data_IF_395814807479
#
_entry.id   IF_395814807479
#
_cell.length_a   1.000
_cell.length_b   1.000
_cell.length_c   1.000
_cell.angle_alpha   90.00
_cell.angle_beta   90.00
_cell.angle_gamma   90.00
#
_symmetry.space_group_name_H-M   'P 1'
#
loop_
_entity.id
_entity.type
_entity.pdbx_description
1 polymer ?
#
# COMPACT_ATOMS: atom_id res chain seq x y z
N UNK A 1 12.36 -18.55 33.13
CA UNK A 1 12.56 -20.11 33.79
C UNK A 1 12.36 -20.53 32.03
N UNK A 2 13.29 -21.39 31.81
CA UNK A 2 13.80 -22.44 30.94
C UNK A 2 12.48 -23.31 31.25
N UNK A 3 11.67 -24.25 29.95
CA UNK A 3 11.14 -25.35 30.07
C UNK A 3 11.20 -26.04 28.78
N UNK A 4 12.24 -26.44 28.86
CA UNK A 4 12.24 -27.34 27.28
C UNK A 4 10.96 -28.69 27.81
N UNK A 5 10.29 -29.10 26.63
CA UNK A 5 9.27 -30.00 26.44
C UNK A 5 9.50 -30.93 25.26
N UNK A 6 10.18 -32.14 25.21
CA UNK A 6 10.36 -32.92 24.73
C UNK A 6 8.99 -33.59 23.81
N UNK A 7 8.99 -33.42 22.26
CA UNK A 7 7.70 -34.49 21.85
C UNK A 7 8.26 -35.78 21.30
N UNK A 8 7.66 -36.89 21.49
CA UNK A 8 7.91 -38.31 20.89
C UNK A 8 6.82 -38.56 19.57
N UNK A 9 7.56 -39.14 18.41
CA UNK A 9 6.90 -39.90 17.32
C UNK A 9 6.45 -40.71 17.63
N UNK A 10 4.50 -40.76 17.55
CA UNK A 10 4.11 -42.28 16.44
C UNK A 10 2.52 -41.46 16.82
N UNK A 11 1.94 -41.82 15.75
CA UNK A 11 1.57 -42.39 14.45
C UNK A 11 0.03 -42.19 13.80
N UNK A 12 0.04 -41.71 12.57
CA UNK A 12 -1.28 -42.14 11.97
C UNK A 12 -2.65 -41.45 12.52
N UNK A 13 -2.76 -40.50 11.21
CA UNK A 13 -4.01 -40.04 10.81
C UNK A 13 -4.28 -38.89 10.25
N UNK A 14 -4.82 -38.38 9.21
CA UNK A 14 -6.23 -37.76 8.91
C UNK A 14 -6.63 -36.20 9.49
N UNK A 15 -6.20 -34.79 8.68
CA UNK A 15 -5.82 -33.82 9.00
C UNK A 15 -7.74 -33.30 8.77
N UNK A 16 -8.34 -32.88 9.85
CA UNK A 16 -9.35 -32.46 9.69
C UNK A 16 -9.08 -30.91 9.68
N UNK A 17 -9.43 -29.79 8.87
CA UNK A 17 -9.40 -28.34 8.91
C UNK A 17 -10.34 -27.61 9.05
N UNK A 18 -9.83 -26.93 10.54
CA UNK A 18 -11.18 -26.18 11.60
C UNK A 18 -10.62 -24.84 11.05
N UNK A 19 -11.40 -24.12 10.53
CA UNK A 19 -11.28 -22.71 10.65
C UNK A 19 -11.58 -22.01 11.64
N UNK A 20 -11.45 -21.06 12.80
CA UNK A 20 -11.88 -20.84 13.98
C UNK A 20 -11.74 -19.44 13.63
N UNK A 21 -13.14 -18.77 13.51
CA UNK A 21 -13.18 -17.25 13.65
C UNK A 21 -13.52 -16.41 15.26
N UNK A 22 -12.10 -15.93 15.14
CA UNK A 22 -12.09 -14.73 16.52
C UNK A 22 -12.93 -13.65 16.54
N UNK A 23 -13.71 -13.54 17.03
CA UNK A 23 -14.70 -11.82 17.31
C UNK A 23 -13.89 -11.39 18.54
N UNK A 24 -12.85 -10.11 18.47
CA UNK A 24 -12.71 -9.95 20.04
C UNK A 24 -13.25 -8.33 20.17
N UNK A 25 -14.20 -8.68 21.20
CA UNK A 25 -15.15 -7.25 21.90
C UNK A 25 -14.53 -7.00 22.81
N UNK A 26 -13.51 -5.56 22.56
CA UNK A 26 -13.28 -5.19 23.91
C UNK A 26 -14.53 -4.07 24.81
N UNK A 27 -14.31 -4.46 26.19
CA UNK A 27 -14.97 -3.03 27.08
C UNK A 27 -14.12 -3.26 28.10
N UNK A 28 -13.62 -1.83 28.71
CA UNK A 28 -13.05 -0.93 29.21
C UNK A 28 -13.53 -1.30 30.66
N UNK A 29 -11.95 -1.75 31.76
CA UNK A 29 -12.74 -1.85 33.05
C UNK A 29 -13.13 -0.42 33.95
N UNK A 30 -13.78 -0.38 34.98
CA UNK A 30 -13.87 0.23 35.88
C UNK A 30 -14.87 -0.46 37.27
N UNK A 31 -14.70 -0.20 38.33
CA UNK A 31 -14.99 -0.86 39.88
C UNK A 31 -16.39 -0.64 40.17
N UNK A 32 -17.59 -1.16 40.81
CA UNK A 32 -18.02 -1.33 42.14
C UNK A 32 -18.78 -2.85 42.40
N UNK A 33 -19.17 -2.70 43.38
CA UNK A 33 -19.89 -3.76 44.70
C UNK A 33 -21.30 -4.54 43.88
N UNK A 34 -21.78 -5.86 44.00
CA UNK A 34 -22.63 -5.92 44.63
C UNK A 34 -22.69 -7.20 44.83
N UNK A 35 -23.64 -8.38 45.49
CA UNK A 35 -24.11 -9.23 45.63
C UNK A 35 -25.03 -9.49 44.63
N UNK A 36 -25.28 -11.06 44.23
CA UNK A 36 -26.52 -11.86 44.15
C UNK A 36 -26.41 -13.27 43.52
N UNK A 37 -27.06 -14.17 43.87
CA UNK A 37 -27.16 -15.61 43.48
C UNK A 37 -27.94 -15.59 41.77
N UNK A 38 -27.26 -16.38 41.16
CA UNK A 38 -28.42 -16.32 39.63
C UNK A 38 -27.43 -17.46 38.29
N UNK A 39 -27.82 -18.97 38.81
CA UNK A 39 -26.81 -19.69 37.59
C UNK A 39 -27.66 -19.39 36.81
N UNK A 40 -27.29 -19.45 35.90
CA UNK A 40 -27.96 -19.44 33.87
C UNK A 40 -26.43 -20.30 33.28
N UNK A 41 -27.42 -21.88 33.22
CA UNK A 41 -27.01 -22.75 32.07
C UNK A 41 -27.21 -21.95 30.59
N UNK A 42 -26.05 -22.22 30.08
CA UNK A 42 -26.06 -22.58 28.56
C UNK A 42 -26.13 -23.23 27.33
N UNK A 43 -27.72 -23.47 27.28
CA UNK A 43 -28.05 -24.35 26.29
C UNK A 43 -27.15 -24.71 24.94
N UNK A 44 -26.19 -25.31 24.29
CA UNK A 44 -25.33 -25.38 23.44
C UNK A 44 -26.21 -26.23 22.21
N UNK A 45 -27.07 -26.37 21.57
CA UNK A 45 -27.73 -26.73 20.68
C UNK A 45 -26.68 -26.98 19.24
N UNK A 46 -26.14 -27.69 18.91
CA UNK A 46 -25.54 -28.76 17.59
C UNK A 46 -26.49 -29.05 17.57
N UNK A 47 -26.72 -28.25 15.77
CA UNK A 47 -27.68 -29.14 14.51
C UNK A 47 -26.29 -29.80 13.92
N UNK A 48 -26.45 -31.42 13.94
CA UNK A 48 -25.85 -32.52 13.54
C UNK A 48 -26.80 -32.54 12.69
N UNK A 49 -26.17 -32.20 11.31
CA UNK A 49 -27.47 -32.40 9.52
C UNK A 49 -26.99 -33.60 8.84
N UNK A 50 -27.31 -34.99 9.81
CA UNK A 50 -26.58 -36.41 9.14
C UNK A 50 -27.41 -36.25 7.81
N UNK A 51 -26.96 -36.61 6.15
CA UNK A 51 -26.94 -36.52 5.19
C UNK A 51 -26.11 -37.93 4.88
N UNK A 52 -27.13 -38.78 4.77
CA UNK A 52 -27.08 -40.27 4.28
C UNK A 52 -26.43 -40.31 3.03
N UNK A 53 -25.07 -40.34 3.30
CA UNK A 53 -23.74 -40.84 2.10
C UNK A 53 -24.21 -42.56 1.21
N UNK A 54 -24.87 -42.54 0.57
CA UNK A 54 -25.38 -43.71 -0.57
C UNK A 54 -24.00 -43.63 -1.08
N UNK A 55 -23.49 -44.70 -0.65
CA UNK A 55 -22.31 -45.24 -1.48
C UNK A 55 -22.56 -45.69 -2.72
N UNK A 56 -22.85 -45.00 -3.97
CA UNK A 56 -23.04 -45.27 -4.95
C UNK A 56 -21.86 -46.02 -5.82
N UNK A 57 -22.04 -47.12 -6.02
CA UNK A 57 -21.36 -48.40 -7.04
C UNK A 57 -20.59 -47.62 -8.35
N UNK A 58 -19.19 -47.72 -8.48
CA UNK A 58 -18.65 -47.45 -9.02
C UNK A 58 -18.74 -48.31 -10.13
N UNK A 59 -19.85 -48.13 -10.90
CA UNK A 59 -20.00 -48.20 -12.39
C UNK A 59 -19.53 -47.67 -13.46
N UNK A 60 -18.81 -48.48 -14.23
CA UNK A 60 -18.29 -47.97 -15.39
C UNK A 60 -18.72 -47.58 -15.81
N UNK A 61 -18.48 -45.49 -16.17
CA UNK A 61 -18.46 -44.66 -17.25
C UNK A 61 -18.10 -45.37 -18.35
N UNK A 62 -18.28 -46.18 -19.14
CA UNK A 62 -17.69 -46.41 -20.27
C UNK A 62 -18.36 -45.34 -21.37
N UNK A 63 -17.08 -44.32 -21.57
CA UNK A 63 -16.64 -43.32 -22.74
C UNK A 63 -18.22 -43.32 -23.86
N UNK A 64 -18.95 -42.49 -23.34
CA UNK A 64 -20.10 -42.50 -24.54
C UNK A 64 -19.82 -40.91 -25.61
N UNK A 65 -19.68 -41.31 -26.41
CA UNK A 65 -19.06 -40.43 -27.56
C UNK A 65 -19.85 -38.92 -27.64
N UNK A 66 -19.34 -37.74 -27.44
CA UNK A 66 -20.10 -37.11 -26.98
C UNK A 66 -20.62 -36.24 -28.35
N UNK A 67 -22.00 -36.27 -28.72
CA UNK A 67 -22.73 -35.78 -29.88
C UNK A 67 -22.33 -34.37 -30.68
N UNK A 68 -22.23 -34.41 -31.52
CA UNK A 68 -21.34 -33.48 -32.41
C UNK A 68 -22.83 -32.77 -32.67
N UNK A 69 -23.09 -31.40 -32.57
CA UNK A 69 -24.34 -30.73 -33.12
C UNK A 69 -24.36 -30.01 -34.26
N UNK A 70 -25.49 -29.85 -34.81
CA UNK A 70 -25.81 -29.46 -36.06
C UNK A 70 -25.84 -28.05 -35.90
N UNK A 71 -24.80 -27.01 -36.38
CA UNK A 71 -24.50 -25.70 -35.96
C UNK A 71 -25.39 -24.70 -37.53
N UNK A 72 -26.43 -23.73 -37.47
CA UNK A 72 -26.60 -23.04 -38.55
C UNK A 72 -26.07 -22.08 -37.78
N UNK A 73 -24.90 -21.47 -38.45
CA UNK A 73 -24.07 -20.27 -38.55
C UNK A 73 -24.30 -19.20 -39.79
N UNK A 74 -24.46 -17.69 -39.30
CA UNK A 74 -25.35 -16.75 -40.45
C UNK A 74 -24.39 -16.40 -40.96
N UNK A 75 -22.75 -16.65 -40.73
CA UNK A 75 -21.59 -15.79 -41.44
C UNK A 75 -20.37 -17.17 -41.40
N UNK A 76 -19.13 -17.14 -42.26
CA UNK A 76 -18.18 -17.88 -41.54
C UNK A 76 -17.24 -17.94 -40.09
N UNK A 77 -17.55 -18.87 -39.68
CA UNK A 77 -16.97 -18.63 -37.96
C UNK A 77 -15.71 -18.29 -37.83
N UNK A 78 -15.79 -17.01 -36.91
CA UNK A 78 -14.20 -16.93 -36.85
C UNK A 78 -13.43 -17.07 -35.55
N UNK A 79 -12.40 -17.77 -36.15
CA UNK A 79 -11.35 -18.32 -35.00
C UNK A 79 -11.23 -17.87 -34.05
N UNK A 80 -10.65 -16.50 -34.03
CA UNK A 80 -10.72 -15.63 -32.99
C UNK A 80 -11.58 -15.80 -32.09
N UNK A 81 -12.44 -14.80 -32.37
CA UNK A 81 -13.67 -14.68 -31.68
C UNK A 81 -14.65 -16.03 -30.74
N UNK A 82 -14.78 -16.81 -31.80
CA UNK A 82 -15.00 -17.96 -31.47
C UNK A 82 -14.90 -19.49 -31.12
N UNK A 83 -13.83 -19.84 -31.56
CA UNK A 83 -13.28 -21.09 -31.59
C UNK A 83 -11.66 -20.85 -30.42
N UNK A 84 -11.29 -20.28 -30.36
CA UNK A 84 -10.48 -19.75 -29.40
C UNK A 84 -10.58 -19.78 -28.12
N UNK A 85 -11.80 -19.02 -27.97
CA UNK A 85 -12.22 -18.89 -26.60
C UNK A 85 -12.64 -20.45 -25.96
N UNK A 86 -13.01 -21.19 -26.82
CA UNK A 86 -13.12 -22.41 -26.02
C UNK A 86 -12.05 -23.24 -25.84
N UNK A 87 -11.22 -23.51 -27.14
CA UNK A 87 -9.57 -24.31 -26.84
C UNK A 87 -8.80 -23.34 -25.61
N UNK A 88 -8.72 -22.00 -25.37
CA UNK A 88 -8.62 -21.30 -24.48
C UNK A 88 -9.09 -22.01 -22.87
N UNK A 89 -10.40 -22.14 -22.72
CA UNK A 89 -10.94 -22.31 -21.24
C UNK A 89 -10.59 -24.09 -21.27
N UNK A 90 -10.63 -24.84 -22.15
CA UNK A 90 -10.08 -26.60 -22.42
C UNK A 90 -9.39 -26.98 -23.11
N UNK A 91 -8.60 -26.18 -23.39
CA UNK A 91 -7.25 -26.85 -24.23
C UNK A 91 -5.72 -26.22 -24.35
N UNK A 92 -5.95 -25.46 -24.00
CA UNK A 92 -4.42 -24.14 -24.04
C UNK A 92 -3.71 -24.26 -22.93
N UNK A 93 -4.15 -24.42 -21.60
CA UNK A 93 -3.32 -24.66 -20.61
C UNK A 93 -2.46 -26.17 -20.59
N UNK A 94 -3.10 -26.93 -21.57
CA UNK A 94 -2.08 -28.08 -21.80
C UNK A 94 -1.35 -28.07 -23.32
N UNK A 95 -1.80 -27.73 -24.49
CA UNK A 95 -1.61 -27.65 -25.27
C UNK A 95 -1.27 -26.18 -25.78
N UNK A 96 -0.33 -25.38 -25.23
CA UNK A 96 0.30 -24.29 -25.67
C UNK A 96 1.77 -24.42 -26.45
N UNK A 97 2.05 -23.18 -26.96
CA UNK A 97 3.81 -23.23 -27.31
C UNK A 97 4.62 -23.37 -25.79
N UNK A 98 4.88 -23.14 -25.22
CA UNK A 98 5.26 -23.82 -23.71
C UNK A 98 5.59 -25.21 -23.65
N UNK A 99 4.32 -25.32 -22.79
CA UNK A 99 3.82 -27.03 -22.15
C UNK A 99 3.96 -28.18 -23.08
N UNK A 100 3.16 -27.58 -24.46
CA UNK A 100 3.42 -28.51 -25.57
C UNK A 100 2.72 -29.96 -25.84
N UNK A 101 2.42 -30.48 -24.81
CA UNK A 101 1.99 -31.82 -24.70
C UNK A 101 1.53 -32.56 -25.76
N UNK A 102 2.31 -33.72 -26.23
CA UNK A 102 2.08 -34.30 -27.44
C UNK A 102 3.22 -33.52 -28.66
N UNK A 103 3.49 -32.73 -28.16
CA UNK A 103 3.83 -31.53 -29.19
C UNK A 103 3.30 -30.85 -30.21
N UNK A 104 2.17 -30.64 -29.38
CA UNK A 104 0.44 -30.21 -30.16
C UNK A 104 0.33 -29.00 -29.45
N UNK A 105 0.37 -27.70 -30.44
CA UNK A 105 0.19 -26.26 -30.35
C UNK A 105 -1.12 -25.95 -31.07
N UNK A 106 -2.18 -25.63 -29.89
CA UNK A 106 -3.98 -25.43 -30.54
C UNK A 106 -3.93 -24.11 -30.32
N UNK A 107 -2.80 -22.81 -30.08
CA UNK A 107 -3.07 -21.43 -30.22
C UNK A 107 -3.54 -20.97 -31.89
N UNK A 108 -3.31 -21.40 -32.81
CA UNK A 108 -3.41 -20.99 -34.26
C UNK A 108 -3.92 -22.35 -35.25
N UNK A 109 -4.16 -21.73 -35.90
CA UNK A 109 -5.07 -22.73 -37.09
C UNK A 109 -3.75 -23.26 -37.74
N UNK A 110 -2.72 -22.75 -37.89
CA UNK A 110 -1.55 -22.62 -38.70
C UNK A 110 -0.68 -24.18 -38.26
N UNK A 111 -0.63 -23.88 -36.65
CA UNK A 111 -0.40 -24.76 -35.81
C UNK A 111 -0.56 -26.00 -35.44
N UNK A 112 -2.33 -26.14 -35.43
CA UNK A 112 -2.94 -27.02 -35.45
C UNK A 112 -2.90 -28.12 -36.90
N UNK A 113 -2.79 -27.63 -37.88
CA UNK A 113 -2.42 -27.98 -39.51
C UNK A 113 -1.35 -28.64 -39.53
N UNK A 114 -0.45 -28.19 -38.10
CA UNK A 114 1.21 -28.80 -38.59
C UNK A 114 0.92 -29.88 -37.87
N UNK A 115 0.16 -30.42 -36.32
CA UNK A 115 -0.45 -30.70 -35.80
C UNK A 115 1.09 -31.42 -34.94
N UNK A 116 0.86 -32.36 -34.35
CA UNK A 116 1.45 -33.04 -32.90
C UNK A 116 2.08 -34.32 -33.39
N UNK A 117 2.46 -35.25 -32.45
CA UNK A 117 2.87 -36.69 -32.42
C UNK A 117 1.92 -37.93 -33.03
N UNK A 118 1.06 -37.40 -33.18
CA UNK A 118 -0.22 -38.31 -34.10
C UNK A 118 -0.86 -37.85 -35.00
N UNK A 119 0.19 -36.29 -35.68
CA UNK A 119 -0.19 -35.87 -36.99
C UNK A 119 -1.05 -34.67 -36.93
N UNK A 120 -1.41 -34.08 -37.93
CA UNK A 120 -2.51 -32.86 -38.02
C UNK A 120 -3.94 -33.04 -36.59
N UNK A 121 -4.17 -31.82 -35.99
CA UNK A 121 -4.86 -31.76 -34.91
C UNK A 121 -6.57 -31.53 -36.01
N UNK A 122 -6.19 -31.00 -37.01
CA UNK A 122 -7.36 -30.49 -37.89
C UNK A 122 -7.06 -30.69 -39.42
N UNK A 123 -7.55 -31.38 -39.74
CA UNK A 123 -7.82 -31.36 -41.82
C UNK A 123 -9.07 -30.46 -42.35
N UNK A 124 -8.93 -29.35 -42.84
CA UNK A 124 -9.57 -28.54 -43.40
C UNK A 124 -11.06 -29.42 -44.27
N UNK A 125 -11.99 -29.00 -43.93
CA UNK A 125 -13.03 -29.43 -45.13
C UNK A 125 -13.37 -30.91 -45.05
N UNK A 126 -12.39 -31.32 -43.33
CA UNK A 126 -13.02 -32.48 -42.61
C UNK A 126 -12.93 -32.79 -41.60
N UNK A 127 -14.21 -31.97 -40.64
CA UNK A 127 -14.44 -31.77 -39.38
C UNK A 127 -14.44 -33.44 -38.93
N UNK A 128 -15.18 -34.20 -39.41
CA UNK A 128 -15.17 -35.68 -38.60
C UNK A 128 -13.99 -36.22 -38.70
N UNK A 129 -13.40 -36.03 -39.71
CA UNK A 129 -12.00 -36.90 -39.75
C UNK A 129 -10.60 -35.96 -38.89
N UNK A 130 -10.69 -34.88 -38.38
CA UNK A 130 -10.20 -34.30 -37.39
C UNK A 130 -9.75 -34.71 -36.50
N UNK A 131 -8.56 -34.83 -35.82
CA UNK A 131 -7.70 -35.58 -34.59
C UNK A 131 -8.64 -34.37 -33.18
N UNK A 132 -8.74 -33.13 -33.11
CA UNK A 132 -8.90 -32.62 -32.11
C UNK A 132 -10.69 -32.99 -32.12
N UNK A 133 -11.15 -32.84 -32.82
CA UNK A 133 -13.04 -33.38 -32.94
C UNK A 133 -12.86 -35.13 -32.58
N UNK A 134 -12.31 -35.70 -32.58
CA UNK A 134 -12.28 -37.31 -32.30
C UNK A 134 -12.16 -37.27 -31.10
N UNK A 135 -10.73 -36.63 -30.39
CA UNK A 135 -10.26 -36.60 -29.08
C UNK A 135 -11.47 -36.00 -28.10
N UNK A 136 -12.05 -34.85 -28.86
CA UNK A 136 -12.47 -33.47 -27.85
C UNK A 136 -13.82 -34.77 -27.86
N UNK A 137 -14.64 -34.76 -28.68
CA UNK A 137 -15.99 -35.50 -28.68
C UNK A 137 -16.10 -37.36 -28.20
N UNK A 138 -14.83 -38.47 -27.84
CA UNK A 138 -14.27 -38.94 -26.92
C UNK A 138 -14.54 -40.41 -28.08
N UNK A 139 -14.33 -39.95 -29.19
CA UNK A 139 -14.28 -41.14 -30.66
C UNK A 139 -13.06 -41.63 -30.31
N UNK A 140 -11.77 -41.42 -29.96
CA UNK A 140 -10.50 -42.14 -30.17
C UNK A 140 -10.56 -43.09 -28.81
N UNK A 141 -10.00 -44.81 -29.64
CA UNK A 141 -10.01 -45.62 -28.51
C UNK A 141 -9.25 -45.62 -27.52
N UNK A 142 -7.80 -44.98 -27.38
CA UNK A 142 -6.67 -44.82 -26.37
C UNK A 142 -6.86 -43.29 -26.34
N UNK A 143 -7.30 -42.17 -26.64
CA UNK A 143 -7.40 -40.71 -26.60
C UNK A 143 -8.84 -40.38 -25.89
N UNK A 144 -9.16 -39.28 -24.78
CA UNK A 144 -10.43 -38.79 -24.23
C UNK A 144 -9.47 -37.38 -23.67
N UNK A 145 -10.48 -36.92 -24.24
CA UNK A 145 -9.62 -34.88 -24.13
C UNK A 145 -10.83 -34.37 -23.72
N UNK A 146 -11.39 -33.83 -22.53
CA UNK A 146 -10.02 -33.90 -21.24
C UNK A 146 -9.64 -35.17 -20.90
N UNK A 147 -8.38 -35.62 -20.58
CA UNK A 147 -8.20 -36.62 -19.28
C UNK A 147 -8.95 -36.46 -18.02
N UNK A 148 -9.82 -37.15 -17.07
CA UNK A 148 -10.58 -36.97 -16.25
C UNK A 148 -9.73 -36.58 -14.91
N UNK A 149 -8.80 -36.89 -15.04
CA UNK A 149 -7.74 -36.62 -13.69
C UNK A 149 -6.82 -34.91 -14.31
N UNK A 150 -7.37 -34.12 -14.99
CA UNK A 150 -6.90 -33.19 -15.49
C UNK A 150 -6.52 -31.76 -13.98
N UNK A 151 -5.37 -31.34 -14.22
CA UNK A 151 -5.32 -30.28 -12.88
C UNK A 151 -5.41 -29.38 -13.55
N UNK A 152 -6.17 -28.53 -14.60
CA UNK A 152 -6.65 -27.03 -15.04
C UNK A 152 -8.11 -27.36 -15.15
N UNK A 153 -9.35 -27.97 -15.14
CA UNK A 153 -10.48 -28.06 -14.10
C UNK A 153 -11.02 -27.73 -15.94
N UNK A 154 -10.66 -28.29 -16.61
CA UNK A 154 -11.03 -28.59 -18.32
C UNK A 154 -11.81 -29.37 -18.12
N UNK A 155 -13.31 -29.24 -18.63
CA UNK A 155 -14.83 -30.07 -18.74
C UNK A 155 -14.63 -30.72 -20.30
N UNK A 156 -15.53 -31.49 -20.83
CA UNK A 156 -16.20 -31.99 -22.00
C UNK A 156 -16.55 -30.99 -22.56
N UNK A 157 -16.53 -30.70 -23.73
CA UNK A 157 -17.09 -29.78 -24.76
C UNK A 157 -19.39 -30.02 -25.23
N UNK A 158 -19.51 -29.25 -25.05
CA UNK A 158 -20.99 -29.12 -25.23
C UNK A 158 -20.85 -29.42 -26.67
N UNK A 159 -22.28 -30.41 -26.80
CA UNK A 159 -22.35 -30.57 -28.44
C UNK A 159 -22.44 -29.22 -29.34
N UNK A 160 -22.80 -28.12 -28.68
CA UNK A 160 -22.87 -27.23 -29.47
C UNK A 160 -21.15 -26.53 -30.33
N UNK A 161 -20.36 -26.99 -28.86
CA UNK A 161 -18.67 -26.44 -29.19
C UNK A 161 -18.59 -27.52 -29.83
N UNK A 162 -18.79 -28.19 -30.08
CA UNK A 162 -17.82 -29.50 -31.11
C UNK A 162 -18.41 -29.29 -32.33
N UNK A 163 -19.90 -28.83 -32.31
CA UNK A 163 -20.28 -28.55 -33.62
C UNK A 163 -20.03 -27.23 -34.16
N UNK A 164 -19.53 -26.14 -33.41
CA UNK A 164 -18.95 -25.02 -33.87
C UNK A 164 -17.44 -25.08 -34.62
N UNK A 165 -16.59 -25.80 -33.83
CA UNK A 165 -15.69 -25.98 -34.22
C UNK A 165 -15.36 -27.21 -35.42
N UNK A 166 -16.64 -28.18 -35.42
CA UNK A 166 -16.54 -28.90 -36.80
C UNK A 166 -16.97 -28.43 -37.82
N UNK A 167 -17.93 -27.57 -37.42
CA UNK A 167 -18.22 -26.20 -38.62
C UNK A 167 -17.39 -25.31 -39.07
N UNK A 168 -16.41 -24.56 -38.24
CA UNK A 168 -15.19 -23.68 -38.93
C UNK A 168 -14.17 -24.65 -39.45
N UNK A 169 -14.15 -25.96 -39.21
CA UNK A 169 -12.84 -26.48 -39.79
C UNK A 169 -13.25 -27.64 -41.14
N UNK A 170 -14.98 -27.43 -41.44
CA UNK A 170 -15.71 -27.91 -42.47
C UNK A 170 -15.52 -26.50 -43.57
N UNK A 171 -15.17 -25.48 -42.96
CA UNK A 171 -15.21 -24.26 -43.43
C UNK A 171 -13.76 -24.13 -43.83
N UNK A 172 -13.08 -24.44 -43.91
CA UNK A 172 -11.71 -24.84 -44.11
C UNK A 172 -10.39 -24.02 -43.13
N UNK A 173 -11.11 -24.52 -41.69
CA UNK A 173 -10.24 -24.02 -40.79
C UNK A 173 -9.13 -22.55 -40.56
N UNK A 174 -9.56 -21.67 -41.27
CA UNK A 174 -9.03 -20.70 -41.77
C UNK A 174 -9.29 -19.46 -40.53
N UNK A 175 -8.51 -18.74 -40.29
CA UNK A 175 -8.49 -17.44 -39.61
C UNK A 175 -6.49 -17.42 -38.66
N UNK A 176 -6.44 -16.71 -38.08
CA UNK A 176 -5.51 -16.23 -37.64
C UNK A 176 -5.79 -15.98 -35.98
N UNK A 177 -5.05 -16.00 -34.93
CA UNK A 177 -5.26 -15.42 -33.01
C UNK A 177 -4.19 -14.60 -33.76
N UNK A 178 -5.04 -12.96 -33.35
CA UNK A 178 -4.18 -11.62 -33.22
C UNK A 178 -2.73 -12.07 -32.16
N UNK A 179 -1.67 -12.44 -32.70
CA UNK A 179 -0.04 -12.56 -31.59
C UNK A 179 -0.70 -11.34 -30.90
N UNK A 180 -1.02 -11.43 -29.46
CA UNK A 180 -0.75 -10.40 -28.62
C UNK A 180 0.15 -10.02 -28.86
N UNK A 181 0.15 -8.66 -29.10
CA UNK A 181 1.52 -7.32 -29.35
C UNK A 181 2.08 -7.88 -28.07
N UNK A 182 3.67 -8.03 -28.20
CA UNK A 182 4.48 -8.54 -26.83
C UNK A 182 4.31 -6.74 -26.11
N UNK A 183 4.12 -6.85 -25.09
CA UNK A 183 3.90 -5.74 -23.91
C UNK A 183 5.15 -5.35 -23.76
N UNK A 184 6.05 -4.06 -24.59
CA UNK A 184 7.30 -3.65 -24.42
C UNK A 184 7.18 -3.16 -23.14
N UNK A 185 7.43 -3.72 -22.18
CA UNK A 185 7.46 -3.28 -20.68
C UNK A 185 8.61 -2.11 -20.28
N UNK A 186 7.85 -0.84 -19.91
CA UNK A 186 9.15 0.10 -20.36
C UNK A 186 9.41 0.12 -18.82
N UNK A 187 10.95 0.36 -18.67
CA UNK A 187 10.89 0.72 -17.00
C UNK A 187 9.81 2.02 -16.70
N UNK A 188 9.45 2.24 -15.41
CA UNK A 188 8.97 3.22 -14.59
C UNK A 188 10.01 4.77 -14.78
N UNK A 189 9.37 5.48 -15.29
CA UNK A 189 10.46 7.13 -15.49
C UNK A 189 11.11 6.98 -14.40
N UNK A 190 12.73 7.74 -14.30
CA UNK A 190 13.14 7.77 -13.25
C UNK A 190 12.72 8.74 -12.38
N UNK A 191 12.29 8.74 -11.00
CA UNK A 191 12.32 9.86 -10.09
C UNK A 191 10.63 9.39 -10.04
N UNK A 192 10.04 8.83 -11.07
CA UNK A 192 8.48 7.57 -10.17
C UNK A 192 8.90 6.67 -8.97
N UNK A 193 8.49 7.99 -8.27
CA UNK A 193 8.97 7.65 -6.30
C UNK A 193 7.39 6.82 -6.25
N UNK A 194 7.42 6.25 -6.04
CA UNK A 194 5.20 5.58 -5.78
C UNK A 194 5.46 5.94 -4.68
N UNK A 195 3.96 6.41 -3.99
CA UNK A 195 3.76 6.89 -2.57
C UNK A 195 2.54 5.67 -1.88
N UNK A 196 3.19 4.57 -1.40
CA UNK A 196 1.59 3.91 -0.95
C UNK A 196 1.33 3.84 -0.01
N UNK A 197 1.37 4.80 0.94
CA UNK A 197 0.29 5.34 1.98
C UNK A 197 0.34 6.84 2.33
N UNK A 198 -0.51 7.40 2.56
CA UNK A 198 0.00 8.85 2.93
C UNK A 198 -1.35 8.96 4.45
N UNK A 199 -0.55 9.73 5.38
CA UNK A 199 -1.13 10.36 6.43
C UNK A 199 -1.26 12.00 6.72
N UNK A 200 -2.34 12.70 6.98
CA UNK A 200 -1.72 13.96 7.07
C UNK A 200 -2.24 14.23 8.56
N UNK A 201 -1.74 15.24 9.27
CA UNK A 201 -1.98 15.62 10.71
C UNK A 201 -3.22 16.13 10.69
N UNK A 202 -3.84 16.23 12.07
CA UNK A 202 -5.56 16.72 11.86
C UNK A 202 -5.09 18.18 11.59
N UNK A 203 -4.42 18.56 11.69
CA UNK A 203 -4.19 20.42 11.74
C UNK A 203 -3.69 20.84 10.68
N UNK A 204 -3.73 19.60 9.54
CA UNK A 204 -2.78 20.22 8.39
C UNK A 204 -1.60 20.43 8.06
N UNK A 205 -0.97 20.15 9.12
CA UNK A 205 0.19 21.49 9.23
C UNK A 205 1.44 20.32 8.24
N UNK A 206 1.43 19.00 8.69
CA UNK A 206 2.40 17.62 8.07
C UNK A 206 1.71 16.30 7.72
N UNK A 207 2.27 16.04 6.43
CA UNK A 207 2.05 15.00 6.20
C UNK A 207 3.31 13.84 6.12
N UNK A 208 2.96 12.32 6.29
CA UNK A 208 4.03 11.15 6.58
C UNK A 208 3.68 10.45 4.95
N UNK A 209 4.66 9.81 4.50
CA UNK A 209 4.49 9.57 2.96
C UNK A 209 5.32 8.54 3.16
N UNK A 210 4.91 7.10 2.98
CA UNK A 210 5.36 5.98 2.35
C UNK A 210 6.15 5.56 1.83
N UNK A 211 7.13 5.32 0.85
CA UNK A 211 7.50 5.35 -0.16
C UNK A 211 8.68 3.62 -0.20
N UNK A 212 7.74 2.79 -0.74
CA UNK A 212 8.93 1.20 -0.31
C UNK A 212 9.11 1.48 1.34
N UNK A 213 9.67 1.17 2.48
CA UNK A 213 10.51 0.57 3.95
C UNK A 213 11.01 1.96 4.27
N UNK A 214 10.26 3.05 3.62
CA UNK A 214 11.06 4.20 4.33
C UNK A 214 9.80 5.49 4.57
N UNK A 215 9.64 6.74 5.49
CA UNK A 215 8.65 7.07 5.98
C UNK A 215 9.33 8.70 5.39
N UNK A 216 8.93 9.51 4.99
CA UNK A 216 8.80 10.71 4.95
C UNK A 216 8.00 12.07 5.30
N UNK A 217 8.55 12.78 6.32
CA UNK A 217 7.64 14.02 6.55
C UNK A 217 7.60 15.05 6.14
N UNK A 218 7.05 15.18 5.61
CA UNK A 218 6.60 17.20 5.07
C UNK A 218 5.95 17.84 5.80
N UNK A 219 6.32 19.44 5.48
CA UNK A 219 5.71 20.40 6.00
C UNK A 219 5.10 21.23 5.04
N UNK A 220 3.79 21.11 5.13
CA UNK A 220 2.67 20.87 4.77
C UNK A 220 2.65 23.09 3.26
N UNK A 221 2.97 23.51 4.18
CA UNK A 221 2.70 25.02 3.96
C UNK A 221 3.61 25.45 3.43
N UNK A 222 4.85 24.54 3.69
CA UNK A 222 6.55 25.33 3.35
C UNK A 222 6.87 24.05 1.49
N UNK A 223 6.46 23.19 2.06
CA UNK A 223 6.32 21.76 1.03
C UNK A 223 7.76 21.31 0.94
N UNK A 224 8.26 21.67 2.43
CA UNK A 224 9.63 21.03 2.69
C UNK A 224 9.67 19.75 3.42
N UNK A 225 10.95 19.12 3.01
CA UNK A 225 11.01 17.99 3.34
C UNK A 225 11.87 18.07 4.91
N UNK A 226 10.79 17.57 6.05
CA UNK A 226 10.76 17.98 7.76
C UNK A 226 12.23 17.10 7.82
N UNK A 227 11.91 15.66 7.79
CA UNK A 227 13.04 14.80 7.58
C UNK A 227 12.65 13.28 7.16
N UNK A 228 13.05 11.87 8.04
CA UNK A 228 12.66 10.77 6.90
C UNK A 228 13.17 9.88 8.58
N UNK A 229 11.72 8.83 8.66
CA UNK A 229 12.21 8.45 10.22
C UNK A 229 12.84 7.34 9.48
N UNK A 230 13.50 7.09 10.56
CA UNK A 230 15.08 5.66 10.77
C UNK A 230 14.54 5.06 12.16
N UNK A 231 14.50 3.36 11.99
CA UNK A 231 14.48 2.41 13.06
C UNK A 231 15.94 2.45 13.05
N UNK A 232 16.33 2.58 14.45
CA UNK A 232 17.61 2.60 14.80
C UNK A 232 18.42 0.90 14.63
N UNK A 233 17.61 -0.05 14.83
CA UNK A 233 17.75 -1.12 15.11
C UNK A 233 18.10 -1.92 13.38
N UNK A 234 17.51 -1.08 12.75
CA UNK A 234 17.78 -1.37 11.56
C UNK A 234 19.30 -1.27 10.56
N UNK A 235 19.30 0.01 11.02
CA UNK A 235 20.93 1.01 11.00
C UNK A 235 21.89 0.05 11.71
N UNK A 236 21.36 -0.54 13.02
CA UNK A 236 22.29 -1.06 13.65
C UNK A 236 22.59 -2.87 12.80
N UNK A 237 21.69 -3.03 12.43
CA UNK A 237 21.91 -4.52 11.90
C UNK A 237 22.46 -4.97 11.24
N UNK A 238 23.34 -4.17 10.28
CA UNK A 238 23.94 -4.20 9.22
C UNK A 238 23.50 -3.96 8.02
N UNK A 239 22.08 -4.47 7.68
CA UNK A 239 21.39 -4.50 6.51
C UNK A 239 21.72 -3.41 5.79
N UNK A 240 21.29 -2.06 6.67
CA UNK A 240 21.62 -0.84 5.54
C UNK A 240 22.38 0.09 5.85
N UNK A 241 23.27 0.41 4.54
CA UNK A 241 24.13 1.39 5.12
C UNK A 241 23.77 3.03 5.35
N UNK A 242 22.66 3.42 5.50
CA UNK A 242 22.18 4.64 5.01
C UNK A 242 20.84 5.12 6.50
N UNK A 243 20.62 5.79 6.88
CA UNK A 243 19.67 6.40 7.41
C UNK A 243 18.26 6.75 7.00
N UNK A 244 17.49 6.55 7.40
CA UNK A 244 15.90 6.60 6.71
C UNK A 244 15.09 5.28 6.46
N UNK A 245 15.57 4.63 6.81
CA UNK A 245 14.62 3.53 6.85
C UNK A 245 13.99 3.18 7.93
N UNK A 246 12.57 3.05 7.87
CA UNK A 246 11.67 2.73 8.89
C UNK A 246 10.93 1.12 9.22
N UNK A 247 11.19 0.31 8.23
CA UNK A 247 10.38 -0.80 8.22
C UNK A 247 11.70 -1.56 7.08
N UNK A 248 11.06 -3.21 7.65
CA UNK A 248 12.05 -4.32 7.20
C UNK A 248 11.24 -4.10 5.28
N UNK A 249 10.33 -4.21 5.35
CA UNK A 249 9.12 -4.99 4.32
C UNK A 249 8.49 -2.98 4.01
N UNK A 250 7.51 -3.25 2.80
CA UNK A 250 6.73 -1.97 2.72
C UNK A 250 6.30 -1.39 3.83
N UNK A 251 6.11 0.06 3.44
CA UNK A 251 5.09 0.53 4.42
C UNK A 251 3.93 0.95 3.72
N UNK A 252 2.26 0.51 4.18
CA UNK A 252 1.56 0.35 3.07
C UNK A 252 0.23 1.22 3.86
N UNK A 253 0.50 1.29 5.51
CA UNK A 253 -0.85 1.79 6.10
C UNK A 253 -0.16 3.14 7.21
N UNK A 254 -0.79 4.42 6.60
CA UNK A 254 0.13 5.67 7.59
C UNK A 254 -1.69 5.77 8.47
N UNK A 255 -1.06 6.29 9.90
CA UNK A 255 -2.21 7.27 10.51
C UNK A 255 -1.42 7.87 11.45
N UNK A 256 -1.80 8.94 11.63
CA UNK A 256 -1.53 10.51 12.93
C UNK A 256 -2.74 9.91 14.12
N UNK A 257 -2.12 9.94 15.02
CA UNK A 257 -2.92 10.39 16.28
C UNK A 257 -3.92 11.56 15.97
N UNK A 258 -4.99 11.45 16.98
CA UNK A 258 -5.91 12.62 16.92
C UNK A 258 -5.02 14.08 17.41
N UNK A 259 -4.27 13.87 18.09
CA UNK A 259 -3.44 14.87 18.82
C UNK A 259 -2.09 15.12 18.07
N UNK A 260 -1.71 14.62 17.11
CA UNK A 260 -0.63 14.50 15.96
C UNK A 260 0.62 14.33 16.61
N UNK A 261 0.64 13.80 17.81
CA UNK A 261 1.91 13.82 18.43
C UNK A 261 2.77 11.90 18.17
N UNK A 262 1.54 10.94 17.67
CA UNK A 262 2.13 9.57 17.75
C UNK A 262 1.75 9.17 16.10
N UNK A 263 2.50 8.74 15.32
CA UNK A 263 2.62 8.36 13.64
C UNK A 263 2.49 6.72 14.26
N UNK A 264 1.74 6.32 13.59
CA UNK A 264 1.39 4.87 13.65
C UNK A 264 1.71 4.40 11.76
N UNK A 265 2.79 3.06 11.91
CA UNK A 265 2.93 2.69 10.48
C UNK A 265 2.70 0.79 10.32
N UNK A 266 1.78 0.24 9.26
CA UNK A 266 1.92 -0.80 9.08
C UNK A 266 3.23 -1.38 8.17
N UNK A 267 3.66 -2.12 8.47
CA UNK A 267 3.99 -2.99 7.62
C UNK A 267 3.93 -4.51 8.03
N UNK A 268 4.58 -5.51 6.85
CA UNK A 268 4.81 -6.80 6.50
C UNK A 268 5.10 -7.66 8.38
N UNK A 269 3.64 -7.74 8.99
CA UNK A 269 4.23 -7.85 10.21
C UNK A 269 4.66 -7.32 11.57
N UNK A 270 4.74 -6.16 11.34
CA UNK A 270 4.75 -5.20 12.34
C UNK A 270 4.67 -3.66 11.95
N UNK A 271 3.80 -3.25 13.28
CA UNK A 271 3.86 -1.95 13.55
C UNK A 271 4.22 -1.07 13.99
N UNK A 272 4.73 -0.19 13.73
CA UNK A 272 5.47 0.69 14.81
C UNK A 272 4.96 2.11 15.16
N UNK A 273 5.01 2.75 16.14
CA UNK A 273 4.73 4.36 16.80
C UNK A 273 5.59 4.92 16.39
N UNK A 274 5.72 6.00 16.28
CA UNK A 274 6.77 7.36 16.13
C UNK A 274 5.78 8.42 16.84
N UNK A 275 7.16 8.78 17.82
CA UNK A 275 6.53 9.94 18.23
C UNK A 275 7.11 10.84 18.20
N UNK A 276 6.42 12.04 18.31
CA UNK A 276 6.87 13.24 17.82
C UNK A 276 7.65 13.67 19.22
N UNK A 277 8.53 14.07 19.07
CA UNK A 277 9.60 15.09 20.19
C UNK A 277 9.06 16.08 20.74
N UNK A 278 8.41 16.26 21.37
CA UNK A 278 7.46 17.75 22.10
C UNK A 278 8.75 18.41 22.57
N UNK A 279 9.15 19.38 21.50
CA UNK A 279 10.06 20.25 21.25
C UNK A 279 9.08 21.58 22.07
N UNK A 280 8.52 21.44 23.07
CA UNK A 280 8.24 22.39 23.94
C UNK A 280 8.75 22.73 24.65
N UNK A 281 9.66 23.95 24.24
CA UNK A 281 10.52 24.59 25.35
C UNK A 281 9.59 25.45 26.15
N UNK A 282 9.55 25.35 27.44
CA UNK A 282 9.04 25.97 28.52
C UNK A 282 9.56 26.74 28.89
N UNK A 283 9.39 28.62 28.79
CA UNK A 283 9.94 29.69 29.16
C UNK A 283 9.36 30.15 30.44
N UNK A 284 9.77 30.59 31.32
CA UNK A 284 9.10 30.61 32.61
C UNK A 284 9.34 32.72 32.11
N UNK A 285 8.44 33.20 32.09
CA UNK A 285 9.01 34.87 31.82
C UNK A 285 9.06 35.06 33.13
N UNK A 286 9.84 36.08 33.22
CA UNK A 286 10.58 36.84 34.90
C UNK A 286 9.36 37.67 34.87
N UNK A 287 8.61 37.53 36.38
CA UNK A 287 7.84 38.58 37.23
C UNK A 287 7.47 39.59 37.29
N UNK A 288 6.90 39.58 35.61
CA UNK A 288 5.55 40.89 35.53
C UNK A 288 4.40 40.66 34.38
N UNK A 289 3.63 40.14 34.74
CA UNK A 289 2.31 39.78 33.87
C UNK A 289 2.97 40.28 32.68
N UNK A 290 3.12 39.63 31.61
CA UNK A 290 2.90 39.77 30.02
C UNK A 290 1.30 40.42 29.53
N UNK A 291 1.00 41.37 29.87
CA UNK A 291 -0.68 42.03 29.19
C UNK A 291 -0.31 41.67 27.57
N UNK A 292 1.10 41.50 26.93
CA UNK A 292 0.55 41.27 25.24
C UNK A 292 1.38 40.04 24.99
N UNK A 293 1.45 39.46 23.76
CA UNK A 293 2.39 38.41 23.56
C UNK A 293 2.58 38.37 22.02
N UNK A 294 2.54 38.17 21.09
CA UNK A 294 3.35 37.78 20.01
C UNK A 294 4.24 37.26 19.41
N UNK A 295 4.08 36.52 18.41
CA UNK A 295 5.28 35.02 17.62
C UNK A 295 5.13 36.17 17.07
N UNK A 296 6.53 36.02 16.40
CA UNK A 296 7.42 36.52 15.19
C UNK A 296 7.32 35.23 13.79
N UNK A 297 6.98 35.17 12.88
CA UNK A 297 6.18 34.76 11.43
C UNK A 297 7.45 33.54 11.56
N UNK A 298 8.64 33.97 11.59
CA UNK A 298 9.97 32.84 11.75
C UNK A 298 9.28 31.35 12.81
N UNK A 299 8.47 31.71 13.78
CA UNK A 299 8.21 31.12 14.65
C UNK A 299 9.69 30.73 15.97
N UNK A 300 10.71 31.80 15.46
CA UNK A 300 12.10 31.80 16.07
C UNK A 300 11.58 33.04 17.24
N UNK A 301 11.21 33.55 16.81
CA UNK A 301 11.32 35.07 18.02
C UNK A 301 9.84 34.92 18.52
N UNK A 302 9.68 35.78 19.95
CA UNK A 302 8.47 35.85 21.14
C UNK A 302 8.80 37.61 21.35
N UNK A 303 7.71 38.37 21.13
CA UNK A 303 7.92 39.84 21.80
C UNK A 303 6.97 39.69 22.38
N UNK A 304 7.30 39.95 23.94
CA UNK A 304 6.44 40.13 24.92
C UNK A 304 6.45 41.71 25.47
N UNK A 305 5.30 42.38 25.82
CA UNK A 305 4.71 43.93 26.39
C UNK A 305 4.13 43.66 27.80
N UNK A 306 4.62 44.25 28.96
CA UNK A 306 3.76 44.08 29.93
C UNK A 306 3.61 46.18 30.85
N UNK A 307 3.66 46.11 32.09
CA UNK A 307 3.38 47.52 32.44
C UNK A 307 4.38 48.41 32.31
N UNK A 308 5.26 48.03 32.26
CA UNK A 308 6.78 48.80 32.60
C UNK A 308 6.85 49.37 31.52
N UNK A 309 5.77 49.49 30.04
CA UNK A 309 5.96 50.21 29.06
C UNK A 309 7.04 49.22 27.90
N UNK A 310 7.89 48.68 28.31
CA UNK A 310 8.91 47.73 27.34
C UNK A 310 8.60 46.76 26.59
N UNK A 311 9.58 46.42 25.24
CA UNK A 311 9.19 45.62 24.68
C UNK A 311 10.24 44.37 24.69
N UNK A 312 9.67 43.17 25.03
CA UNK A 312 11.11 42.66 25.39
C UNK A 312 11.10 40.85 24.50
N UNK A 313 12.13 40.78 23.12
CA UNK A 313 12.36 40.40 22.09
C UNK A 313 12.94 39.17 22.64
N UNK A 314 12.46 37.41 22.44
CA UNK A 314 13.11 36.44 23.10
C UNK A 314 13.80 35.96 21.34
N UNK A 315 14.60 35.17 21.53
CA UNK A 315 14.94 33.86 21.03
C UNK A 315 14.39 32.65 21.40
N UNK A 316 13.42 32.04 20.83
CA UNK A 316 12.94 31.11 21.39
C UNK A 316 13.77 30.00 21.06
N UNK A 317 14.41 30.03 20.08
CA UNK A 317 15.62 28.81 19.36
C UNK A 317 16.59 28.74 20.73
N UNK A 318 17.34 29.66 21.64
CA UNK A 318 17.97 29.69 22.82
C UNK A 318 17.41 29.83 23.78
N UNK A 319 16.21 30.32 24.11
CA UNK A 319 15.59 30.24 25.39
C UNK A 319 16.17 31.91 25.99
N UNK A 320 16.00 32.61 24.82
CA UNK A 320 17.21 33.72 25.65
C UNK A 320 16.51 35.36 25.33
N UNK A 321 16.42 36.32 26.40
CA UNK A 321 15.86 37.24 25.86
C UNK A 321 17.06 38.39 25.07
N UNK A 322 17.04 38.80 23.97
CA UNK A 322 17.79 39.22 22.89
C UNK A 322 17.66 40.71 23.32
N UNK A 323 16.19 41.30 23.29
CA UNK A 323 16.75 42.44 23.47
C UNK A 323 15.50 43.50 24.17
N UNK A 324 15.45 44.21 25.15
CA UNK A 324 14.45 44.85 26.26
C UNK A 324 14.30 46.41 25.70
N UNK A 325 13.61 46.79 24.85
CA UNK A 325 13.76 48.02 24.33
C UNK A 325 12.42 48.83 25.07
N UNK A 326 12.75 49.88 25.09
CA UNK A 326 11.79 51.02 25.74
C UNK A 326 10.61 51.52 24.54
N UNK A 327 9.01 51.66 24.60
CA UNK A 327 8.84 51.49 23.39
C UNK A 327 7.63 52.62 24.16
N UNK A 328 7.39 52.71 25.48
CA UNK A 328 5.71 53.30 25.64
C UNK A 328 6.32 53.74 27.52
N UNK A 329 5.61 55.00 27.64
CA UNK A 329 5.34 55.32 29.44
C UNK A 329 4.31 54.43 30.14
N UNK A 330 3.39 53.79 29.28
CA UNK A 330 2.81 53.41 30.03
C UNK A 330 2.70 51.49 29.51
N UNK A 331 1.17 50.92 30.15
CA UNK A 331 1.74 49.41 29.81
C UNK A 331 1.22 49.45 28.52
N UNK A 332 1.87 47.80 27.85
CA UNK A 332 1.90 47.60 26.58
C UNK A 332 0.55 46.14 26.19
N UNK A 333 -0.43 46.88 25.69
CA UNK A 333 -1.85 45.55 25.37
C UNK A 333 -2.23 45.23 24.56
N UNK A 334 -1.31 45.74 23.54
CA UNK A 334 -1.00 45.30 22.33
C UNK A 334 0.04 44.85 21.36
N UNK A 335 0.74 43.48 21.10
CA UNK A 335 1.87 43.44 20.40
C UNK A 335 1.19 42.43 18.72
N UNK A 336 2.06 43.23 17.69
CA UNK A 336 1.29 42.24 16.52
C UNK A 336 3.23 42.50 15.37
N UNK A 337 3.81 41.49 15.25
CA UNK A 337 4.47 41.14 14.04
C UNK A 337 4.13 41.45 12.38
N UNK A 338 4.94 42.04 11.43
CA UNK A 338 4.41 42.30 10.43
C UNK A 338 4.65 41.16 9.67
N UNK A 339 3.89 40.63 8.70
CA UNK A 339 3.89 38.99 8.00
C UNK A 339 5.63 38.91 7.66
N UNK A 340 6.02 39.82 6.79
CA UNK A 340 7.58 39.41 6.85
C UNK A 340 8.38 39.68 8.11
N UNK A 341 7.85 40.01 9.32
CA UNK A 341 8.46 39.54 10.40
C UNK A 341 9.66 40.99 10.65
N UNK A 342 9.48 42.00 10.16
CA UNK A 342 10.21 42.86 9.79
C UNK A 342 10.28 44.30 10.87
N UNK A 343 9.09 44.43 10.88
CA UNK A 343 8.53 44.99 11.85
C UNK A 343 7.28 44.84 13.09
N UNK A 344 7.50 45.14 14.25
CA UNK A 344 6.49 45.03 15.20
C UNK A 344 5.72 46.04 15.51
N UNK A 345 4.34 46.21 15.71
CA UNK A 345 3.87 47.17 16.10
C UNK A 345 3.64 46.92 17.73
N UNK A 346 3.37 48.43 18.03
CA UNK A 346 3.12 48.37 19.85
C UNK A 346 1.75 49.37 20.10
N UNK A 347 0.57 49.21 20.43
CA UNK A 347 -0.11 49.87 21.18
C UNK A 347 0.02 50.05 22.82
N UNK A 348 -0.24 51.13 23.11
CA UNK A 348 0.37 51.34 25.36
C UNK A 348 -0.98 52.03 25.81
N UNK A 349 -1.25 52.05 27.05
CA UNK A 349 -2.47 52.54 27.93
C UNK A 349 -1.83 54.56 27.73
N UNK A 350 -0.55 54.78 27.37
CA UNK A 350 -0.02 56.01 27.34
C UNK A 350 -0.70 56.82 26.06
N UNK A 351 -1.65 56.37 25.42
CA UNK A 351 -2.32 56.42 24.58
C UNK A 351 -1.52 56.49 22.91
N UNK A 352 -0.33 56.19 22.92
CA UNK A 352 0.31 56.20 21.75
C UNK A 352 0.46 54.69 20.86
N UNK A 353 0.49 54.51 19.53
CA UNK A 353 1.00 53.62 18.75
C UNK A 353 2.36 53.66 17.91
N UNK A 354 3.53 52.64 18.74
CA UNK A 354 4.46 52.36 17.90
C UNK A 354 4.45 51.27 16.68
N UNK A 355 4.61 52.07 15.20
CA UNK A 355 4.71 51.13 14.19
C UNK A 355 5.81 50.33 13.99
N UNK A 356 7.38 50.43 14.36
CA UNK A 356 8.87 50.68 14.18
C UNK A 356 9.15 50.27 15.45
N UNK A 357 8.63 49.29 16.18
CA UNK A 357 9.42 48.80 17.50
C UNK A 357 11.43 47.91 16.67
N UNK A 358 11.89 48.84 16.52
CA UNK A 358 13.40 47.68 15.83
C UNK A 358 14.25 46.56 16.23
N UNK A 359 13.58 45.68 15.65
CA UNK A 359 13.32 44.00 16.12
C UNK A 359 14.43 43.65 15.51
N UNK A 360 15.53 44.44 14.56
CA UNK A 360 16.74 44.07 13.65
C UNK A 360 17.87 43.64 14.73
N UNK A 361 18.39 42.48 14.24
CA UNK A 361 19.78 42.09 15.15
C UNK A 361 20.69 42.37 13.90
N UNK A 362 20.96 43.56 14.69
CA UNK A 362 21.96 44.47 13.42
C UNK A 362 23.35 43.71 14.11
N UNK A 363 23.93 42.68 13.63
CA UNK A 363 25.36 42.56 13.74
C UNK A 363 26.06 43.39 13.26
N UNK A 364 26.79 44.22 13.96
CA UNK A 364 28.23 45.08 13.49
C UNK A 364 29.15 44.19 12.49
N UNK A 365 28.33 44.33 11.63
CA UNK A 365 29.85 44.41 10.70
C UNK A 365 31.16 45.57 11.21
N UNK A 366 31.65 45.17 11.35
CA UNK A 366 33.05 46.25 10.78
C UNK A 366 33.19 45.99 9.71
N UNK A 367 33.67 47.19 9.18
CA UNK A 367 33.94 47.43 7.34
C UNK A 367 35.36 46.34 7.26
N UNK A 368 35.16 45.71 6.47
CA UNK A 368 36.64 45.05 6.09
C UNK A 368 36.91 45.87 4.77
N UNK A 369 37.72 47.16 4.76
CA UNK A 369 38.18 47.89 3.86
C UNK A 369 38.26 46.45 2.50
N UNK A 370 38.41 46.72 1.43
CA UNK A 370 38.84 45.89 -0.04
C UNK A 370 37.97 45.21 -1.02
N UNK A 371 37.71 45.33 -1.80
CA UNK A 371 37.36 45.04 -2.99
C UNK A 371 37.24 43.38 -3.61
N UNK A 372 36.08 43.32 -4.09
CA UNK A 372 36.33 42.49 -5.09
C UNK A 372 35.65 40.60 -5.23
N UNK A 373 33.96 40.81 -5.60
CA UNK A 373 33.56 40.18 -6.30
C UNK A 373 34.17 38.45 -6.32
N UNK A 374 32.59 37.30 -5.79
CA UNK A 374 33.01 36.36 -6.14
C UNK A 374 32.13 35.73 -5.55
N UNK A 375 30.95 34.64 -5.87
CA UNK A 375 30.27 34.51 -5.69
C UNK A 375 29.32 32.60 -4.61
N UNK A 376 29.58 32.64 -3.45
CA UNK A 376 28.57 31.62 -2.82
C UNK A 376 28.53 30.08 -2.64
N UNK A 377 27.91 29.60 -2.51
CA UNK A 377 27.76 29.11 -0.80
C UNK A 377 28.84 27.83 -0.29
N UNK A 378 28.72 28.18 0.80
CA UNK A 378 28.87 27.09 2.29
C UNK A 378 27.48 26.05 1.84
N UNK A 379 27.89 24.82 2.51
CA UNK A 379 27.04 23.59 2.57
C UNK A 379 26.75 23.10 3.97
N UNK A 380 25.90 24.28 4.91
CA UNK A 380 25.70 23.01 6.19
C UNK A 380 24.86 21.87 6.25
N UNK A 381 25.10 20.83 6.82
CA UNK A 381 24.60 19.45 6.66
C UNK A 381 24.34 19.65 8.44
N UNK A 382 23.01 19.57 8.74
CA UNK A 382 23.00 18.99 10.46
C UNK A 382 21.02 18.49 10.09
N UNK A 383 21.44 17.15 10.96
CA UNK A 383 20.48 16.12 10.59
C UNK A 383 19.55 16.70 11.98
N UNK A 384 18.39 16.07 12.24
CA UNK A 384 17.73 16.22 13.15
C UNK A 384 17.54 14.93 13.58
N UNK A 385 17.88 14.35 14.38
CA UNK A 385 18.20 13.08 15.39
C UNK A 385 16.74 12.65 16.10
N UNK A 386 15.78 11.70 15.36
CA UNK A 386 14.39 11.32 16.46
C UNK A 386 14.97 10.89 17.48
N UNK A 387 14.72 10.87 18.58
CA UNK A 387 15.20 9.71 19.93
C UNK A 387 13.42 9.28 19.88
N UNK A 388 13.68 7.89 20.53
CA UNK A 388 12.78 7.11 20.25
C UNK A 388 11.64 7.61 21.84
#
# INVERSE_FOLDING_TARGET
MISRVAWSRNGGRTAFNIRLVFLLVQRVGKTALFHSQGAATLLVLAFLSLVPIRADEKKSEENRAIPVGRIKHPAPVDFEREILPILKNNCLACHNKTTAKARLILETPQAMLQGGDSGPAIVPKRGHASLLLKAASHQLEDTVMPPSENKVLASDLSPEELGLIKLWIDQGAKGSASIARPIEWQPLAQGLNPIYAVAITPDGQFAACARANRIFIYHLPSQQLVGRLTDPHLVNSGLYNKTGVAHRAIVDALAFSPDANLLASGSYREVKLWLRPKEAIEFKLASIAALALALGPDGKRLATGGDDGRVKLWDLTKGKLVKNLPAHKGGIHCLKFSPDGSKLCSASADKTLQTRVNTSQRTQRTRPDGHGVGRRPFRSRTAYLWKQ
#
